data_IF_617570323367
#
_entry.id   IF_617570323367
#
_cell.length_a   1.000
_cell.length_b   1.000
_cell.length_c   1.000
_cell.angle_alpha   90.00
_cell.angle_beta   90.00
_cell.angle_gamma   90.00
#
_symmetry.space_group_name_H-M   'P 1'
#
loop_
_entity.id
_entity.type
_entity.pdbx_description
1 polymer ?
#
# COMPACT_ATOMS: atom_id res chain seq x y z
N UNK A 1 3.22 -5.99 -6.42
CA UNK A 1 2.52 -5.88 -5.12
C UNK A 1 0.96 -5.59 -5.76
N UNK A 2 0.28 -5.25 -6.31
CA UNK A 2 -1.02 -4.90 -6.65
C UNK A 2 -1.65 -5.56 -7.27
N UNK A 3 -1.06 -6.79 -8.28
CA UNK A 3 -1.54 -7.72 -8.71
C UNK A 3 -1.64 -9.15 -7.77
N UNK A 4 -0.77 -8.94 -6.31
CA UNK A 4 -1.33 -9.76 -5.50
C UNK A 4 -2.51 -9.54 -4.70
N UNK A 5 -2.98 -7.95 -4.53
CA UNK A 5 -3.94 -7.20 -4.00
C UNK A 5 -5.15 -7.77 -4.73
N UNK A 6 -4.80 -7.18 -6.06
CA UNK A 6 -5.80 -7.91 -7.39
C UNK A 6 -6.67 -8.95 -7.17
N UNK A 7 -6.12 -9.76 -7.20
CA UNK A 7 -6.22 -11.39 -6.89
C UNK A 7 -6.91 -11.63 -5.76
N UNK A 8 -5.98 -11.68 -4.64
CA UNK A 8 -7.46 -11.57 -3.41
C UNK A 8 -8.37 -10.83 -3.51
N UNK A 9 -8.51 -9.62 -4.10
CA UNK A 9 -10.32 -8.89 -4.06
C UNK A 9 -11.29 -10.13 -5.16
N UNK A 10 -10.07 -10.39 -6.53
CA UNK A 10 -10.98 -11.00 -7.04
C UNK A 10 -11.80 -12.48 -6.57
N UNK A 11 -10.91 -12.94 -5.84
CA UNK A 11 -10.98 -14.42 -4.74
C UNK A 11 -12.17 -14.43 -3.93
N UNK A 12 -12.24 -12.75 -3.28
CA UNK A 12 -12.99 -12.46 -2.41
C UNK A 12 -14.26 -12.29 -2.68
N UNK A 13 -14.84 -11.93 -4.10
CA UNK A 13 -15.71 -11.74 -4.52
C UNK A 13 -16.10 -12.96 -5.09
N UNK A 14 -15.60 -13.89 -5.90
CA UNK A 14 -15.82 -15.19 -6.17
C UNK A 14 -16.19 -16.47 -4.87
N UNK A 15 -15.74 -16.11 -3.65
CA UNK A 15 -16.16 -17.34 -2.50
C UNK A 15 -17.50 -16.60 -1.91
N UNK A 16 -17.75 -14.88 -1.79
CA UNK A 16 -18.45 -14.52 -1.22
C UNK A 16 -20.33 -14.79 -1.69
N UNK A 17 -20.12 -14.55 -3.26
CA UNK A 17 -21.50 -14.73 -3.84
C UNK A 17 -21.60 -15.35 -5.15
N UNK A 18 -20.15 -16.10 -5.54
CA UNK A 18 -20.38 -16.66 -6.70
C UNK A 18 -20.95 -18.24 -6.45
N UNK A 19 -20.70 -19.38 -7.57
CA UNK A 19 -21.20 -20.88 -7.72
C UNK A 19 -20.25 -21.48 -6.69
N UNK A 20 -18.77 -21.15 -6.55
CA UNK A 20 -17.72 -21.80 -5.10
C UNK A 20 -18.06 -21.03 -3.69
N UNK A 21 -19.11 -20.36 -3.63
CA UNK A 21 -19.29 -20.15 -2.43
C UNK A 21 -18.39 -20.98 -0.79
N UNK A 22 -18.04 -19.83 -0.40
CA UNK A 22 -16.86 -20.11 0.62
C UNK A 22 -17.11 -19.26 1.78
N UNK A 23 -17.63 -19.09 3.12
CA UNK A 23 -17.08 -18.53 4.07
C UNK A 23 -16.11 -18.31 5.02
N UNK A 24 -15.66 -19.89 4.89
CA UNK A 24 -13.91 -20.24 5.45
C UNK A 24 -12.92 -19.19 4.52
N UNK A 25 -13.33 -19.49 3.21
CA UNK A 25 -12.24 -19.65 1.88
C UNK A 25 -12.37 -17.62 2.54
N UNK A 26 -13.75 -17.03 2.39
CA UNK A 26 -13.49 -15.77 2.83
C UNK A 26 -12.84 -15.51 4.19
N UNK A 27 -13.46 -15.97 4.78
CA UNK A 27 -12.56 -15.83 6.17
C UNK A 27 -10.93 -15.27 6.39
N UNK A 28 -10.45 -16.60 5.22
CA UNK A 28 -9.02 -16.51 5.30
C UNK A 28 -8.51 -15.51 4.99
N UNK A 29 -9.09 -15.06 3.49
CA UNK A 29 -8.93 -13.89 2.62
C UNK A 29 -8.89 -12.75 3.35
N UNK A 30 -9.50 -12.33 4.55
CA UNK A 30 -9.19 -11.21 5.43
C UNK A 30 -8.71 -11.37 6.39
N UNK A 31 -8.61 -12.30 6.91
CA UNK A 31 -6.91 -13.00 7.89
C UNK A 31 -5.71 -12.83 7.24
N UNK A 32 -5.55 -13.28 5.94
CA UNK A 32 -4.51 -12.81 4.81
C UNK A 32 -4.73 -10.79 4.95
N UNK A 33 -5.52 -10.07 4.50
CA UNK A 33 -5.50 -8.76 4.50
C UNK A 33 -5.20 -7.93 5.96
N UNK A 34 -5.38 -8.66 7.04
CA UNK A 34 -5.20 -7.87 8.18
C UNK A 34 -3.63 -8.49 8.68
N UNK A 35 -2.96 -9.37 8.00
CA UNK A 35 -1.34 -9.46 7.90
C UNK A 35 -0.68 -8.70 7.34
N UNK A 36 -1.44 -8.53 5.99
CA UNK A 36 -0.61 -7.78 5.00
C UNK A 36 -0.77 -6.11 5.53
N UNK A 37 -1.84 -6.22 6.30
CA UNK A 37 -1.52 -4.99 6.41
C UNK A 37 -0.91 -4.50 7.79
N UNK A 38 -0.81 -5.15 8.67
CA UNK A 38 0.29 -5.52 9.65
C UNK A 38 1.70 -5.09 8.89
N UNK A 39 2.37 -5.74 7.90
CA UNK A 39 3.57 -5.54 7.26
C UNK A 39 4.02 -4.38 6.56
N UNK A 40 2.39 -3.97 5.85
CA UNK A 40 2.57 -2.82 5.40
C UNK A 40 2.99 -1.41 6.04
N UNK A 41 2.28 -1.41 7.29
CA UNK A 41 2.44 -1.07 8.41
C UNK A 41 4.02 -0.49 8.81
N UNK A 42 4.60 -1.50 9.09
CA UNK A 42 5.93 -1.69 9.30
C UNK A 42 6.53 -1.20 8.21
N UNK A 43 6.75 -1.63 7.18
CA UNK A 43 7.30 -0.99 5.93
C UNK A 43 7.26 0.76 5.55
N UNK A 44 6.45 1.11 5.97
CA UNK A 44 6.15 2.32 6.13
C UNK A 44 6.99 3.19 7.03
N UNK A 45 7.98 2.50 8.33
CA UNK A 45 8.18 2.76 9.31
C UNK A 45 10.06 2.54 8.94
N UNK A 46 10.27 1.46 7.68
CA UNK A 46 11.45 1.15 7.30
C UNK A 46 12.16 2.40 6.57
N UNK A 47 13.56 3.02 6.80
CA UNK A 47 14.45 3.96 6.19
C UNK A 47 14.37 3.63 4.67
N UNK A 48 14.27 2.58 4.36
CA UNK A 48 14.90 1.64 2.89
C UNK A 48 13.55 1.89 2.30
N UNK A 49 12.48 1.93 2.35
CA UNK A 49 10.86 2.18 2.00
C UNK A 49 11.08 3.49 1.67
N UNK A 50 11.07 4.78 3.09
CA UNK A 50 11.27 6.15 2.65
C UNK A 50 12.01 6.33 1.55
N UNK A 51 13.33 5.84 1.48
CA UNK A 51 14.31 6.26 0.28
C UNK A 51 13.75 5.46 -0.93
N UNK A 52 13.24 4.14 -1.22
CA UNK A 52 12.73 4.33 -2.63
C UNK A 52 11.62 5.08 -2.78
N UNK A 53 10.49 5.79 -2.12
CA UNK A 53 9.69 6.97 -1.81
C UNK A 53 9.96 7.80 -2.52
N UNK A 54 11.10 8.58 -1.90
CA UNK A 54 12.11 9.24 -2.26
C UNK A 54 12.66 9.48 -3.87
N UNK A 55 13.08 8.61 -3.90
CA UNK A 55 14.23 8.07 -5.28
C UNK A 55 13.15 7.64 -6.03
N UNK A 56 11.56 7.45 -6.37
CA UNK A 56 10.64 7.45 -7.34
C UNK A 56 10.53 8.72 -7.69
N UNK A 57 10.67 9.37 -8.95
CA UNK A 57 10.31 10.68 -9.46
C UNK A 57 8.77 11.06 -9.19
N UNK A 58 7.75 9.76 -9.62
CA UNK A 58 6.58 10.14 -9.78
C UNK A 58 5.79 10.34 -8.61
N UNK A 59 6.47 9.66 -7.43
CA UNK A 59 5.75 10.09 -5.95
C UNK A 59 6.71 10.66 -4.97
N UNK A 60 7.70 10.89 -5.31
CA UNK A 60 8.75 12.18 -4.39
C UNK A 60 7.95 13.34 -4.03
N UNK A 61 6.89 13.94 -5.00
CA UNK A 61 6.54 15.30 -4.26
C UNK A 61 5.02 14.96 -3.76
N UNK A 62 4.26 14.10 -3.83
CA UNK A 62 3.46 13.65 -2.84
C UNK A 62 3.55 13.71 -1.36
N UNK A 63 4.92 12.60 -1.14
CA UNK A 63 5.58 12.06 0.13
C UNK A 63 6.01 13.51 0.76
N UNK A 64 7.02 13.91 -0.09
CA UNK A 64 7.78 15.65 0.66
C UNK A 64 6.41 16.58 0.98
N UNK A 65 5.41 16.49 0.05
CA UNK A 65 3.92 17.05 0.83
C UNK A 65 3.49 17.00 1.86
N UNK A 66 3.05 15.41 1.93
CA UNK A 66 2.64 14.82 3.57
C UNK A 66 3.51 14.86 4.78
N UNK A 67 4.38 14.49 4.49
CA UNK A 67 5.59 14.32 5.64
C UNK A 67 6.41 15.22 6.13
N UNK A 68 7.02 16.82 5.47
CA UNK A 68 7.48 17.33 5.14
C UNK A 68 6.70 18.73 5.54
N UNK A 69 7.76 19.62 6.60
CA UNK A 69 6.93 21.04 6.92
C UNK A 69 6.68 21.58 5.55
N UNK A 70 5.78 22.50 5.41
CA UNK A 70 5.64 23.50 4.78
C UNK A 70 6.78 24.27 3.66
N UNK A 71 7.64 24.78 5.09
CA UNK A 71 8.52 25.68 4.71
C UNK A 71 9.77 24.94 3.88
N UNK A 72 9.81 23.77 4.16
CA UNK A 72 10.91 22.71 3.05
C UNK A 72 10.43 22.51 1.71
N UNK A 73 8.84 22.41 1.95
CA UNK A 73 8.53 22.20 0.27
C UNK A 73 8.72 22.52 -1.05
N UNK A 74 9.13 24.17 -0.65
CA UNK A 74 9.55 25.35 -2.07
C UNK A 74 10.75 24.77 -2.27
N UNK A 75 11.63 24.69 -1.12
CA UNK A 75 13.56 24.58 -1.39
C UNK A 75 13.59 23.38 -2.03
N UNK A 76 12.77 22.35 -1.71
CA UNK A 76 13.22 21.00 -2.30
C UNK A 76 12.21 20.42 -3.61
N UNK A 77 11.24 20.68 -3.66
CA UNK A 77 10.78 21.01 -5.46
C UNK A 77 11.13 22.06 -6.49
N UNK A 78 12.43 23.04 -6.19
CA UNK A 78 12.71 23.56 -6.92
C UNK A 78 14.10 23.36 -7.34
N UNK A 79 14.60 22.57 -6.38
CA UNK A 79 15.76 21.79 -6.25
C UNK A 79 16.36 20.39 -6.82
N UNK A 80 14.83 19.67 -7.17
CA UNK A 80 14.49 18.69 -8.38
C UNK A 80 14.38 19.03 -9.64
#
# INVERSE_FOLDING_TARGET
>A
MDAILSFFEDQKILYKSGPEKDLRMVHSIEMGWFILNKYYALVESTPAYAAAMLLDPSKRKHYLLQNWPEEWHQKTIEAA
#
